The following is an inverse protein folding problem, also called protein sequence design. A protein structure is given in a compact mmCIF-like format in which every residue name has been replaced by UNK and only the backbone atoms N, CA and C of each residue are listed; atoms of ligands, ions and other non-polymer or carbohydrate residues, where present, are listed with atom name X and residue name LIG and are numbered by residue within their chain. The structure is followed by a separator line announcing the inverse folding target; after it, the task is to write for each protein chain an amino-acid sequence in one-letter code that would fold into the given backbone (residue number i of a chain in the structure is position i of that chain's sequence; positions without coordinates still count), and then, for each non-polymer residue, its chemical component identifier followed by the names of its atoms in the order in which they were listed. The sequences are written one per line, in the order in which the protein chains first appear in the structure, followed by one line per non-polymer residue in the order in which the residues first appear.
data_IF_867488820580
#
_entry.id   IF_867488820580
#
_cell.length_a   1.000
_cell.length_b   1.000
_cell.length_c   1.000
_cell.angle_alpha   90.00
_cell.angle_beta   90.00
_cell.angle_gamma   90.00
#
_symmetry.space_group_name_H-M   'P 1'
#
loop_
_entity.id
_entity.type
_entity.pdbx_description
1 polymer ?
#
# COMPACT_ATOMS: atom_id res chain seq x y z
N UNK A 1 -12.58 7.71 18.33
CA UNK A 1 -12.08 6.20 18.01
C UNK A 1 -12.68 5.80 16.77
N UNK A 2 -11.35 5.47 15.61
CA UNK A 2 -11.14 4.95 14.01
C UNK A 2 -11.87 3.60 14.80
N UNK A 3 -13.01 2.68 13.92
CA UNK A 3 -14.11 1.67 14.38
C UNK A 3 -12.92 0.67 14.72
N UNK A 4 -13.42 -0.68 15.42
CA UNK A 4 -13.22 -1.37 15.86
C UNK A 4 -11.54 -2.38 15.21
N UNK A 5 -11.76 -2.49 14.12
CA UNK A 5 -10.85 -3.06 12.96
C UNK A 5 -9.00 -2.24 13.53
N UNK A 6 -9.20 -0.69 13.50
CA UNK A 6 -7.67 0.18 13.63
C UNK A 6 -7.02 0.05 14.75
N UNK A 7 -7.84 -0.89 15.82
CA UNK A 7 -7.30 -0.26 17.41
C UNK A 7 -5.59 -1.34 17.47
N UNK A 8 -5.34 -2.41 17.14
CA UNK A 8 -4.53 -2.65 17.16
C UNK A 8 -3.10 -2.22 15.97
N UNK A 9 -3.48 -1.26 15.73
CA UNK A 9 -2.64 -0.72 14.27
C UNK A 9 -1.89 0.11 15.41
N UNK A 10 -2.62 1.09 16.39
CA UNK A 10 -2.40 2.28 17.03
C UNK A 10 -1.24 2.07 18.25
N UNK A 11 -1.32 0.70 18.62
CA UNK A 11 -0.22 0.11 19.57
C UNK A 11 1.01 0.61 18.97
N UNK A 12 1.72 1.28 20.05
CA UNK A 12 3.07 1.50 19.53
C UNK A 12 3.60 2.13 20.58
N UNK A 13 4.95 1.77 21.22
CA UNK A 13 5.99 2.49 22.36
C UNK A 13 6.06 4.29 22.01
N UNK A 14 5.99 5.03 22.91
CA UNK A 14 6.38 6.51 23.03
C UNK A 14 7.79 7.03 22.77
N UNK A 15 7.63 6.97 21.49
CA UNK A 15 8.57 7.85 20.58
C UNK A 15 9.22 9.45 21.26
N UNK A 16 7.98 10.35 21.64
CA UNK A 16 8.10 11.88 21.95
C UNK A 16 7.67 11.84 23.08
N UNK A 17 8.60 13.11 23.86
CA UNK A 17 7.99 13.79 24.90
C UNK A 17 7.11 13.79 25.52
N UNK A 18 5.97 14.71 24.32
CA UNK A 18 4.76 14.76 24.44
C UNK A 18 3.54 14.03 23.66
N UNK A 19 2.42 14.31 23.80
CA UNK A 19 1.62 13.72 23.40
C UNK A 19 0.36 14.59 23.18
N UNK A 20 -0.90 14.54 21.74
CA UNK A 20 -1.71 15.33 21.91
C UNK A 20 -2.83 13.78 21.51
N UNK A 21 -3.75 14.06 23.13
CA UNK A 21 -4.85 13.21 22.94
C UNK A 21 -5.65 13.39 22.11
N UNK A 22 -6.29 12.48 20.86
CA UNK A 22 -8.09 12.87 20.43
C UNK A 22 -8.37 11.53 20.73
N UNK A 23 -9.71 11.78 21.10
CA UNK A 23 -10.72 10.85 21.65
C UNK A 23 -10.13 9.43 21.87
N UNK A 24 -9.24 9.50 23.05
CA UNK A 24 -8.29 8.71 23.49
C UNK A 24 -7.66 8.75 24.97
N UNK A 25 -7.15 8.00 25.19
CA UNK A 25 -6.25 8.23 26.55
C UNK A 25 -4.61 8.36 25.85
N UNK A 26 -4.15 9.36 26.47
CA UNK A 26 -2.92 9.24 26.35
C UNK A 26 -1.67 8.39 27.18
N UNK A 27 -0.76 8.09 26.61
CA UNK A 27 0.39 7.21 27.53
C UNK A 27 1.39 8.00 28.69
N UNK A 28 1.23 8.94 28.20
CA UNK A 28 2.20 9.93 29.12
C UNK A 28 1.25 10.39 30.08
N UNK A 29 1.52 10.89 31.31
CA UNK A 29 1.54 11.79 32.59
C UNK A 29 0.75 12.98 31.83
N UNK A 30 -0.23 14.01 32.71
CA UNK A 30 -0.71 14.78 32.74
C UNK A 30 0.00 15.99 31.83
N UNK A 31 0.80 15.98 32.38
CA UNK A 31 1.82 17.41 32.65
C UNK A 31 2.32 17.34 30.97
N UNK A 32 2.55 16.19 30.33
CA UNK A 32 2.85 15.94 29.21
C UNK A 32 1.84 15.91 27.82
N UNK A 33 0.51 15.96 28.49
CA UNK A 33 -0.44 15.92 27.36
C UNK A 33 -0.42 17.07 27.06
N UNK A 34 -0.91 17.75 25.49
CA UNK A 34 -0.69 19.07 24.98
C UNK A 34 -2.40 18.93 24.48
N UNK A 35 -3.59 19.58 25.55
CA UNK A 35 -5.01 19.54 25.19
C UNK A 35 -5.20 20.43 23.70
N UNK A 36 -6.07 20.02 22.90
CA UNK A 36 -6.39 20.62 21.66
C UNK A 36 -7.04 22.18 21.86
N UNK A 37 -7.46 22.57 22.71
CA UNK A 37 -7.48 24.23 23.67
C UNK A 37 -6.27 24.59 23.77
N UNK A 38 -5.26 23.66 23.75
CA UNK A 38 -3.97 25.14 24.04
C UNK A 38 -3.15 25.03 22.52
N UNK A 39 -3.59 24.18 21.52
CA UNK A 39 -2.99 24.38 20.29
C UNK A 39 -3.21 25.69 19.30
N UNK A 40 -2.78 26.62 19.54
CA UNK A 40 -2.75 27.93 18.28
C UNK A 40 -2.37 27.84 17.06
N UNK A 41 -2.72 28.23 15.99
CA UNK A 41 -2.40 28.27 14.90
C UNK A 41 -2.33 29.59 14.55
N UNK A 42 -1.07 29.97 13.68
CA UNK A 42 -0.50 31.23 13.00
C UNK A 42 -0.07 31.09 11.66
N UNK A 43 -0.26 32.04 10.62
CA UNK A 43 0.57 32.13 9.71
C UNK A 43 1.54 33.14 9.67
N UNK A 44 3.06 32.87 9.37
CA UNK A 44 4.26 33.18 9.26
C UNK A 44 4.92 33.31 8.22
N UNK A 45 5.54 34.33 7.04
CA UNK A 45 5.92 34.19 6.18
C UNK A 45 5.48 32.76 5.32
N UNK A 46 3.94 32.71 5.00
CA UNK A 46 3.33 31.98 4.30
C UNK A 46 3.92 29.91 5.14
N UNK A 47 3.91 30.13 5.92
CA UNK A 47 4.23 28.75 6.39
C UNK A 47 2.41 28.98 8.01
N UNK A 48 2.25 28.07 7.80
CA UNK A 48 1.62 27.43 9.15
C UNK A 48 2.55 26.84 10.35
N UNK A 49 2.20 27.92 11.50
CA UNK A 49 2.92 27.67 12.94
C UNK A 49 1.98 27.13 13.50
N UNK A 50 2.22 26.18 13.93
CA UNK A 50 1.29 25.36 15.25
C UNK A 50 2.14 25.33 16.49
N UNK A 51 1.40 26.17 17.70
CA UNK A 51 2.00 26.74 19.06
C UNK A 51 1.09 25.87 20.24
N UNK A 52 1.48 25.80 20.82
CA UNK A 52 1.01 25.63 22.14
C UNK A 52 1.34 26.14 23.20
N UNK A 53 -0.09 26.67 23.54
CA UNK A 53 -0.05 27.95 24.41
C UNK A 53 0.51 27.98 26.09
N UNK A 54 0.53 26.54 26.14
CA UNK A 54 1.07 25.95 27.82
C UNK A 54 2.56 25.72 27.83
N UNK A 55 2.83 25.49 26.82
CA UNK A 55 4.57 25.17 26.78
C UNK A 55 4.82 26.76 26.05
N UNK A 56 4.42 27.34 25.60
CA UNK A 56 4.78 28.74 24.61
C UNK A 56 6.20 27.99 23.63
N UNK A 57 6.03 27.04 23.15
CA UNK A 57 6.80 26.29 21.83
C UNK A 57 5.79 25.82 20.72
N UNK A 58 6.54 26.36 19.62
CA UNK A 58 5.97 25.56 18.33
C UNK A 58 6.03 24.08 18.48
N UNK A 59 5.10 23.23 17.65
CA UNK A 59 5.57 21.85 18.00
C UNK A 59 4.96 21.43 16.63
N UNK A 60 5.50 20.41 16.62
CA UNK A 60 5.40 19.52 15.31
C UNK A 60 4.64 18.31 15.45
N UNK A 61 3.16 17.89 15.16
CA UNK A 61 2.75 16.52 15.57
C UNK A 61 3.12 15.84 14.36
N UNK A 62 3.73 14.43 15.27
CA UNK A 62 4.44 13.32 14.49
C UNK A 62 2.80 12.31 14.72
N UNK A 63 2.88 11.44 13.17
CA UNK A 63 2.08 10.13 13.63
C UNK A 63 3.16 9.13 13.75
N UNK A 64 3.26 8.03 14.09
CA UNK A 64 4.17 7.20 14.37
C UNK A 64 3.48 5.51 14.50
N UNK A 65 2.59 5.64 13.95
CA UNK A 65 1.87 4.42 13.56
C UNK A 65 1.53 3.57 12.08
N UNK A 66 1.32 3.19 11.51
CA UNK A 66 0.86 3.04 9.61
C UNK A 66 -0.84 3.38 9.85
N UNK A 67 -0.97 4.31 10.90
CA UNK A 67 -2.45 4.60 10.70
C UNK A 67 -3.08 5.19 9.18
N UNK A 68 -3.77 5.08 8.46
CA UNK A 68 -3.96 5.42 7.54
C UNK A 68 -5.40 6.74 7.89
N UNK A 69 -4.54 7.67 8.28
CA UNK A 69 -5.01 9.03 8.51
C UNK A 69 -5.71 9.72 8.02
N UNK A 70 -5.47 9.78 6.48
CA UNK A 70 -6.48 10.35 5.30
C UNK A 70 -7.90 9.92 4.95
N UNK A 71 -7.87 8.69 5.16
CA UNK A 71 -9.46 8.03 5.45
C UNK A 71 -10.47 9.39 5.54
N UNK A 72 -11.72 9.66 4.92
CA UNK A 72 -12.37 10.88 4.95
C UNK A 72 -13.19 10.34 6.18
N UNK A 73 -13.32 9.56 6.95
CA UNK A 73 -13.89 9.05 7.73
C UNK A 73 -13.32 9.56 9.08
N UNK A 74 -11.98 9.88 9.51
CA UNK A 74 -11.29 10.60 10.29
C UNK A 74 -11.62 11.77 10.53
N UNK A 75 -11.72 12.29 11.53
CA UNK A 75 -12.09 13.77 12.28
C UNK A 75 -10.91 14.93 11.78
N UNK A 76 -11.10 16.07 10.81
CA UNK A 76 -10.87 16.48 9.92
C UNK A 76 -9.27 17.53 10.84
N UNK A 77 -9.87 17.40 12.74
CA UNK A 77 -8.64 17.54 12.85
C UNK A 77 -7.35 16.90 13.44
N UNK A 78 -7.37 15.64 13.54
CA UNK A 78 -6.50 14.57 13.54
C UNK A 78 -5.72 14.50 11.85
N UNK A 79 -6.63 14.72 10.77
CA UNK A 79 -6.40 14.59 9.89
C UNK A 79 -5.04 15.86 9.28
N UNK A 80 -5.57 17.03 9.48
CA UNK A 80 -4.49 18.20 9.92
C UNK A 80 -4.09 18.21 10.67
N UNK A 81 -3.90 17.91 11.79
CA UNK A 81 -2.52 17.41 12.39
C UNK A 81 -1.27 16.52 12.18
N UNK A 82 -1.82 15.53 11.12
CA UNK A 82 -1.22 14.44 10.74
C UNK A 82 -0.62 14.84 9.45
N UNK A 83 -1.26 15.84 8.81
CA UNK A 83 -0.72 16.57 7.38
C UNK A 83 0.27 17.88 7.92
N UNK A 84 0.13 18.44 8.79
CA UNK A 84 0.87 18.82 9.59
C UNK A 84 2.24 18.67 9.63
N UNK A 85 2.71 17.52 9.62
CA UNK A 85 4.06 16.89 9.97
C UNK A 85 5.05 17.13 8.65
N UNK A 86 4.12 16.98 7.30
CA UNK A 86 4.88 16.81 5.95
C UNK A 86 4.72 18.62 5.67
N UNK A 87 4.74 19.73 6.00
CA UNK A 87 4.76 20.85 5.78
C UNK A 87 5.92 21.51 4.68
N UNK A 88 6.76 20.40 5.41
CA UNK A 88 8.23 21.39 4.59
C UNK A 88 9.01 19.82 4.17
N UNK A 89 8.50 18.86 3.98
CA UNK A 89 8.77 17.50 3.69
C UNK A 89 8.61 16.80 2.38
N UNK A 90 9.42 16.38 2.14
CA UNK A 90 8.72 15.24 0.84
C UNK A 90 8.04 13.74 1.39
N UNK A 91 7.04 13.60 1.59
CA UNK A 91 5.91 12.76 2.24
C UNK A 91 6.71 11.36 1.60
N UNK A 92 6.54 11.28 0.73
CA UNK A 92 6.60 10.20 -0.16
C UNK A 92 7.40 10.07 -1.70
N UNK A 93 8.56 8.64 -2.19
CA UNK A 93 8.86 9.16 -3.03
C UNK A 93 8.60 7.56 -3.72
N UNK A 94 7.90 7.64 -5.05
CA UNK A 94 7.49 6.44 -5.47
C UNK A 94 7.48 6.96 -6.93
N UNK A 95 7.29 5.55 -7.98
CA UNK A 95 7.13 5.76 -9.81
C UNK A 95 5.19 5.92 -9.44
N UNK A 96 4.45 6.56 -10.60
CA UNK A 96 3.50 6.38 -10.79
C UNK A 96 3.38 6.94 -12.20
N UNK A 97 2.91 5.43 -13.03
CA UNK A 97 2.21 5.68 -14.06
C UNK A 97 1.44 6.99 -14.13
N UNK A 98 0.61 7.70 -13.18
CA UNK A 98 -0.27 8.78 -13.36
C UNK A 98 -1.47 8.39 -14.56
N UNK A 99 -2.08 9.21 -14.88
CA UNK A 99 -3.36 8.80 -15.29
C UNK A 99 -3.20 7.94 -16.82
N UNK A 100 -2.37 7.93 -17.44
CA UNK A 100 -2.24 7.07 -18.24
C UNK A 100 -2.07 5.35 -17.81
N UNK A 101 -1.65 5.12 -16.83
CA UNK A 101 -1.83 3.70 -16.43
C UNK A 101 -2.78 3.43 -16.16
N UNK A 102 -4.09 3.54 -16.60
CA UNK A 102 -5.54 2.86 -16.72
C UNK A 102 -6.04 3.01 -17.81
N UNK A 103 -5.27 3.54 -18.71
CA UNK A 103 -5.86 3.85 -19.96
C UNK A 103 -5.33 2.35 -21.10
N UNK A 104 -4.00 1.60 -20.22
CA UNK A 104 -3.46 0.49 -21.21
C UNK A 104 -3.60 -0.88 -20.77
N UNK A 105 -3.77 -1.51 -21.35
CA UNK A 105 -4.15 -2.87 -21.26
C UNK A 105 -2.94 -3.46 -20.45
N UNK A 106 -1.92 -3.01 -21.13
CA UNK A 106 -0.36 -3.57 -20.58
C UNK A 106 0.64 -2.50 -20.13
N UNK A 107 1.04 -2.10 -19.31
CA UNK A 107 2.36 -1.42 -18.71
C UNK A 107 3.34 -2.41 -18.40
N UNK A 108 4.83 -2.35 -18.79
CA UNK A 108 6.14 -3.00 -19.07
C UNK A 108 6.62 -2.85 -17.27
N UNK A 109 7.69 -3.57 -16.80
CA UNK A 109 8.32 -3.47 -15.83
C UNK A 109 9.03 -1.85 -15.85
N UNK A 110 9.37 -0.85 -14.80
CA UNK A 110 10.02 0.00 -14.73
C UNK A 110 10.96 -0.59 -14.47
N UNK A 111 12.12 -0.10 -14.51
CA UNK A 111 13.51 -0.48 -13.88
C UNK A 111 14.45 0.81 -13.96
N UNK A 112 15.01 1.23 -12.39
CA UNK A 112 16.33 2.34 -12.76
C UNK A 112 17.37 1.88 -12.39
N UNK A 113 18.24 1.32 -13.03
CA UNK A 113 19.79 0.53 -12.64
C UNK A 113 19.44 -0.42 -12.04
N UNK A 114 19.90 -1.43 -11.14
CA UNK A 114 19.13 -2.83 -10.12
C UNK A 114 17.94 -2.80 -9.49
N UNK A 115 17.40 -1.66 -9.51
CA UNK A 115 15.67 -1.22 -8.56
C UNK A 115 14.52 -1.25 -9.62
N UNK A 116 13.92 -2.16 -9.20
CA UNK A 116 12.29 -2.27 -9.95
C UNK A 116 11.74 -1.13 -9.26
N UNK A 117 11.36 -0.12 -10.56
CA UNK A 117 10.32 0.69 -9.78
C UNK A 117 8.51 0.46 -9.76
N UNK A 118 8.58 0.25 -10.90
CA UNK A 118 7.19 -0.69 -11.17
C UNK A 118 7.33 -1.92 -11.77
N UNK A 119 6.35 -3.16 -10.71
CA UNK A 119 6.59 -4.23 -11.91
C UNK A 119 5.77 -3.85 -13.50
N UNK A 120 5.84 -4.83 -14.00
CA UNK A 120 5.02 -5.16 -15.30
C UNK A 120 3.26 -5.43 -14.70
N UNK A 121 2.60 -4.98 -15.29
CA UNK A 121 0.83 -4.53 -15.13
C UNK A 121 0.29 -4.94 -16.22
N UNK A 122 -0.87 -5.57 -15.99
CA UNK A 122 -2.41 -5.81 -16.86
C UNK A 122 -3.60 -5.20 -16.34
N UNK A 123 -4.07 -4.63 -16.84
CA UNK A 123 -5.13 -3.79 -16.51
C UNK A 123 -6.30 -4.60 -17.78
N UNK A 124 -7.34 -5.73 -16.95
CA UNK A 124 -8.09 -6.41 -17.95
C UNK A 124 -9.51 -6.42 -17.53
N UNK A 125 -10.69 -6.01 -18.79
CA UNK A 125 -12.11 -6.01 -18.29
C UNK A 125 -12.34 -7.30 -18.42
N UNK A 126 -13.73 -7.33 -17.85
CA UNK A 126 -14.73 -8.37 -18.26
C UNK A 126 -14.53 -8.98 -19.88
N UNK A 127 -14.27 -8.47 -20.49
CA UNK A 127 -14.78 -8.67 -21.71
C UNK A 127 -13.26 -9.27 -22.65
N UNK A 128 -12.34 -8.77 -21.81
CA UNK A 128 -10.83 -9.72 -21.96
C UNK A 128 -10.58 -10.97 -21.40
N UNK A 129 -11.38 -11.47 -20.50
CA UNK A 129 -11.50 -13.17 -19.61
C UNK A 129 -13.17 -13.62 -20.40
N UNK A 130 -13.60 -13.08 -21.15
CA UNK A 130 -15.00 -13.43 -21.87
C UNK A 130 -14.47 -14.61 -22.38
N UNK A 131 -13.47 -15.12 -22.95
CA UNK A 131 -13.08 -16.28 -23.42
C UNK A 131 -12.70 -17.75 -22.53
N UNK A 132 -12.44 -17.34 -21.26
CA UNK A 132 -11.96 -18.24 -20.25
C UNK A 132 -13.27 -18.40 -19.41
N UNK A 133 -14.53 -18.04 -19.50
CA UNK A 133 -15.84 -18.27 -18.99
C UNK A 133 -16.69 -19.08 -20.11
N UNK A 134 -16.56 -18.83 -21.17
CA UNK A 134 -17.31 -19.30 -22.44
C UNK A 134 -17.10 -21.02 -22.45
N UNK A 135 -18.36 -21.64 -22.18
CA UNK A 135 -18.15 -23.43 -22.60
C UNK A 135 -17.66 -24.02 -20.85
N UNK A 136 -18.85 -24.29 -20.14
CA UNK A 136 -18.52 -24.74 -19.31
C UNK A 136 -18.04 -26.15 -18.83
N UNK A 137 -17.81 -26.94 -20.08
CA UNK A 137 -16.78 -28.29 -19.59
C UNK A 137 -15.69 -27.83 -19.56
N UNK A 138 -14.67 -28.46 -18.63
CA UNK A 138 -13.47 -28.05 -17.82
C UNK A 138 -12.46 -28.71 -19.32
N UNK A 139 -13.13 -29.52 -19.87
CA UNK A 139 -12.36 -30.40 -21.08
C UNK A 139 -11.06 -29.47 -22.05
N UNK A 140 -11.90 -28.22 -22.16
CA UNK A 140 -10.84 -27.46 -23.20
C UNK A 140 -9.99 -26.04 -21.86
N UNK A 141 -9.90 -26.35 -20.89
CA UNK A 141 -10.00 -25.08 -20.09
C UNK A 141 -8.49 -24.76 -20.10
N UNK A 142 -7.56 -26.02 -20.22
CA UNK A 142 -6.03 -25.50 -20.35
C UNK A 142 -5.43 -24.98 -22.09
N UNK A 143 -6.30 -24.74 -23.13
CA UNK A 143 -6.06 -24.29 -24.07
C UNK A 143 -6.46 -22.94 -24.04
N UNK A 144 -7.69 -22.74 -23.64
CA UNK A 144 -8.37 -21.16 -23.25
C UNK A 144 -7.39 -20.34 -22.58
N UNK A 145 -6.67 -20.72 -21.35
CA UNK A 145 -5.56 -19.95 -20.53
C UNK A 145 -4.58 -19.96 -21.93
N UNK A 146 -4.27 -20.63 -22.63
CA UNK A 146 -3.15 -20.82 -22.95
C UNK A 146 -3.46 -19.58 -24.27
N UNK A 147 -4.13 -20.02 -24.76
CA UNK A 147 -4.86 -18.75 -25.77
C UNK A 147 -4.73 -17.34 -25.22
N UNK A 148 -5.51 -17.14 -24.31
CA UNK A 148 -5.74 -15.85 -23.87
C UNK A 148 -4.25 -15.51 -23.13
N UNK A 149 -3.54 -16.50 -22.54
CA UNK A 149 -2.11 -15.80 -22.23
C UNK A 149 -0.87 -15.62 -23.19
N UNK A 150 -1.59 -16.11 -24.32
CA UNK A 150 -0.09 -15.60 -25.38
C UNK A 150 -1.22 -14.43 -26.19
N UNK A 151 -2.30 -14.12 -26.09
CA UNK A 151 -3.14 -12.98 -26.51
C UNK A 151 -2.35 -11.70 -25.95
N UNK A 152 -2.55 -11.57 -24.56
CA UNK A 152 -2.15 -10.79 -23.40
C UNK A 152 -0.99 -10.58 -22.75
N UNK A 153 -0.12 -11.98 -23.75
CA UNK A 153 1.21 -11.91 -23.07
C UNK A 153 1.22 -12.12 -21.66
N UNK A 154 0.46 -13.04 -21.05
CA UNK A 154 0.44 -12.47 -19.45
C UNK A 154 1.86 -13.96 -19.52
N UNK A 155 2.24 -14.18 -18.00
CA UNK A 155 2.92 -14.65 -18.01
C UNK A 155 2.46 -16.61 -17.36
N UNK A 156 3.00 -17.11 -16.93
CA UNK A 156 2.61 -18.46 -16.76
C UNK A 156 2.08 -18.23 -14.87
N UNK A 157 2.99 -17.48 -14.40
CA UNK A 157 2.90 -17.07 -13.11
C UNK A 157 2.55 -15.43 -12.87
N UNK A 158 1.60 -15.04 -12.21
CA UNK A 158 1.03 -13.84 -12.02
C UNK A 158 0.00 -13.65 -10.72
N UNK A 159 0.14 -12.03 -10.27
CA UNK A 159 -0.47 -11.92 -9.06
C UNK A 159 -1.49 -11.42 -9.45
N UNK A 160 -2.78 -11.87 -9.18
CA UNK A 160 -3.96 -10.91 -9.05
C UNK A 160 -4.33 -10.00 -7.75
N UNK A 161 -4.32 -8.33 -8.05
CA UNK A 161 -3.63 -7.17 -7.20
C UNK A 161 -5.55 -6.70 -6.92
N UNK A 162 -6.00 -7.20 -5.59
CA UNK A 162 -6.74 -6.30 -5.42
C UNK A 162 -6.82 -5.33 -4.24
N UNK A 163 -6.45 -3.59 -4.56
CA UNK A 163 -6.10 -2.91 -3.20
C UNK A 163 -4.53 -3.69 -2.89
N UNK A 164 -5.24 -3.93 -1.37
CA UNK A 164 -3.45 -4.32 -0.77
C UNK A 164 -3.45 -5.61 -0.51
N UNK A 165 -4.27 -6.86 -1.08
CA UNK A 165 -4.54 -8.16 -1.13
C UNK A 165 -3.66 -8.32 -2.71
N UNK A 166 -3.22 -9.61 -2.46
CA UNK A 166 -2.74 -10.30 -3.36
C UNK A 166 -2.56 -11.52 -3.09
N UNK A 167 -3.28 -11.98 -4.92
CA UNK A 167 -3.25 -13.91 -4.65
C UNK A 167 -2.70 -14.12 -5.93
N UNK A 168 -1.34 -15.05 -5.40
CA UNK A 168 -1.07 -15.70 -6.55
C UNK A 168 -1.55 -17.08 -7.34
N UNK A 169 -1.11 -17.00 -8.36
CA UNK A 169 -1.82 -17.75 -9.37
C UNK A 169 -0.44 -18.70 -10.36
N UNK A 170 -0.48 -19.43 -10.09
CA UNK A 170 -0.08 -20.45 -11.48
C UNK A 170 -1.22 -21.00 -12.02
N UNK A 171 -0.91 -20.69 -14.16
CA UNK A 171 -1.77 -21.13 -14.70
C UNK A 171 -1.57 -22.88 -15.15
N UNK A 172 -0.55 -23.46 -14.51
CA UNK A 172 -0.39 -24.82 -14.69
C UNK A 172 -1.43 -25.74 -13.58
N UNK A 173 -1.56 -25.09 -13.34
CA UNK A 173 -2.62 -25.78 -11.62
C UNK A 173 -4.00 -25.00 -11.73
N UNK A 174 -4.46 -25.92 -11.98
CA UNK A 174 -5.64 -25.75 -12.76
C UNK A 174 -6.75 -25.32 -11.76
N UNK A 175 -6.62 -26.06 -10.37
CA UNK A 175 -7.35 -25.69 -9.31
C UNK A 175 -7.28 -24.28 -8.73
N UNK A 176 -5.81 -23.66 -8.81
CA UNK A 176 -5.47 -22.58 -8.52
C UNK A 176 -5.88 -21.13 -9.83
N UNK A 177 -6.13 -21.30 -11.28
CA UNK A 177 -6.70 -20.67 -12.24
C UNK A 177 -8.23 -20.96 -11.96
N UNK A 178 -8.93 -21.82 -11.55
CA UNK A 178 -10.13 -22.09 -11.21
C UNK A 178 -10.36 -20.87 -10.14
N UNK A 179 -10.04 -20.84 -9.12
CA UNK A 179 -10.00 -20.29 -8.15
C UNK A 179 -9.97 -18.36 -8.38
N UNK A 180 -8.45 -18.32 -9.54
CA UNK A 180 -8.99 -16.68 -9.87
C UNK A 180 -9.95 -16.68 -11.02
N UNK A 181 -10.00 -17.67 -11.76
CA UNK A 181 -11.47 -17.22 -12.72
C UNK A 181 -12.76 -16.90 -11.46
N UNK A 182 -13.05 -17.61 -10.03
CA UNK A 182 -14.15 -17.05 -9.12
C UNK A 182 -13.98 -15.90 -8.63
N UNK A 183 -12.76 -15.39 -8.07
CA UNK A 183 -12.52 -14.41 -7.87
C UNK A 183 -12.64 -13.06 -8.46
N UNK A 184 -12.37 -13.14 -9.83
CA UNK A 184 -12.75 -12.38 -10.37
C UNK A 184 -14.05 -12.05 -11.60
N UNK A 185 -14.79 -12.98 -11.10
CA UNK A 185 -16.37 -13.13 -11.70
C UNK A 185 -16.79 -11.71 -11.37
N UNK A 186 -17.49 -11.21 -12.50
CA UNK A 186 -18.50 -10.09 -11.99
C UNK A 186 -17.76 -8.66 -12.00
N UNK A 187 -16.50 -8.56 -11.53
CA UNK A 187 -15.70 -7.88 -11.34
C UNK A 187 -15.82 -7.03 -13.42
N UNK A 188 -15.58 -5.67 -13.29
CA UNK A 188 -15.68 -5.00 -14.61
C UNK A 188 -13.94 -4.27 -15.26
N UNK A 189 -13.20 -4.62 -13.70
CA UNK A 189 -12.04 -4.48 -13.59
C UNK A 189 -10.94 -4.94 -13.25
N UNK A 190 -9.56 -5.56 -13.54
CA UNK A 190 -9.08 -6.31 -12.97
C UNK A 190 -7.42 -5.83 -13.05
N UNK A 191 -6.96 -5.95 -12.37
CA UNK A 191 -5.24 -5.85 -12.23
C UNK A 191 -4.34 -6.81 -11.81
N UNK A 192 -3.29 -7.32 -12.87
CA UNK A 192 -2.34 -7.96 -12.92
C UNK A 192 -1.07 -7.96 -12.84
N UNK A 193 -0.36 -8.17 -11.62
CA UNK A 193 1.18 -8.15 -11.42
C UNK A 193 1.67 -8.73 -12.14
N UNK A 194 2.98 -9.09 -12.65
CA UNK A 194 4.17 -9.97 -12.78
C UNK A 194 4.67 -10.40 -11.12
N UNK A 195 4.69 -11.72 -11.15
CA UNK A 195 5.76 -12.37 -10.05
C UNK A 195 6.86 -11.74 -10.56
N UNK A 196 7.55 -11.98 -9.36
CA UNK A 196 9.60 -11.76 -9.04
C UNK A 196 9.62 -12.94 -8.05
N UNK A 197 9.02 -13.86 -7.63
CA UNK A 197 9.51 -14.75 -7.26
C UNK A 197 9.79 -16.22 -8.05
N UNK A 198 11.10 -16.23 -8.32
CA UNK A 198 11.76 -17.58 -8.97
C UNK A 198 12.84 -17.79 -8.28
N UNK A 199 13.51 -19.24 -8.45
CA UNK A 199 14.27 -19.74 -7.71
C UNK A 199 15.96 -19.30 -7.36
N UNK A 200 15.73 -18.03 -8.46
CA UNK A 200 17.19 -17.44 -8.14
C UNK A 200 16.84 -15.94 -7.33
N UNK A 201 15.57 -15.15 -6.67
CA UNK A 201 15.43 -14.20 -6.46
C UNK A 201 15.13 -14.46 -4.90
N UNK A 202 14.74 -16.01 -4.42
CA UNK A 202 14.64 -16.36 -2.89
C UNK A 202 16.32 -16.18 -2.44
N UNK A 203 16.65 -14.98 -1.28
CA UNK A 203 17.68 -15.20 -0.23
C UNK A 203 17.90 -15.59 0.80
N UNK A 204 16.20 -15.32 1.70
CA UNK A 204 15.80 -16.50 2.69
C UNK A 204 15.76 -18.00 2.73
N UNK A 205 17.07 -18.20 3.58
CA UNK A 205 16.44 -20.30 3.54
C UNK A 205 16.98 -20.24 5.04
N UNK A 206 16.06 -21.75 5.44
CA UNK A 206 16.32 -22.18 6.73
C UNK A 206 17.65 -23.28 7.30
N UNK A 207 17.73 -23.87 8.44
CA UNK A 207 18.78 -24.83 8.37
C UNK A 207 18.50 -26.07 7.25
N UNK A 208 17.64 -26.35 7.35
CA UNK A 208 17.22 -27.55 6.04
C UNK A 208 16.71 -27.24 4.48
N UNK A 209 17.72 -25.72 4.30
CA UNK A 209 17.96 -25.24 3.10
C UNK A 209 16.31 -25.06 2.06
N UNK A 210 15.38 -24.93 2.69
CA UNK A 210 14.23 -24.20 2.47
C UNK A 210 13.95 -23.06 2.52
N UNK A 211 13.45 -22.18 1.24
CA UNK A 211 13.61 -21.01 0.84
C UNK A 211 11.87 -20.42 1.62
N UNK A 212 12.35 -18.85 1.73
CA UNK A 212 11.01 -17.77 1.96
C UNK A 212 11.05 -16.68 1.51
N UNK A 213 9.79 -16.46 1.09
CA UNK A 213 9.43 -15.09 0.74
C UNK A 213 9.94 -14.64 1.48
N UNK A 214 10.46 -13.39 1.71
CA UNK A 214 10.76 -12.00 2.31
C UNK A 214 10.67 -10.37 2.13
N UNK A 215 10.11 -9.66 2.71
CA UNK A 215 9.79 -8.21 2.67
C UNK A 215 11.53 -7.54 3.48
N UNK A 216 11.67 -6.53 3.35
CA UNK A 216 13.12 -5.79 4.20
C UNK A 216 12.43 -4.19 3.82
N UNK A 217 12.67 -3.98 4.91
CA UNK A 217 11.80 -2.02 5.32
C UNK A 217 13.25 -1.94 5.21
N UNK A 218 13.67 -0.89 4.58
CA UNK A 218 14.48 0.10 4.71
C UNK A 218 14.77 1.28 4.95
N UNK A 219 14.89 2.22 6.05
CA UNK A 219 14.67 3.26 6.33
C UNK A 219 15.92 4.35 6.07
N UNK A 220 15.58 5.32 5.18
CA UNK A 220 16.58 6.45 4.23
C UNK A 220 16.20 7.73 5.58
N UNK A 221 17.57 8.47 6.11
CA UNK A 221 17.57 9.90 6.55
C UNK A 221 18.14 10.92 5.62
N UNK A 222 17.89 11.85 5.87
CA UNK A 222 18.64 13.08 4.56
C UNK A 222 20.05 13.14 5.53
N UNK A 223 20.84 13.12 4.88
CA UNK A 223 22.20 13.58 5.89
C UNK A 223 22.15 14.57 5.33
N UNK A 224 22.78 15.89 6.65
CA UNK A 224 22.89 16.62 6.59
C UNK A 224 24.40 17.47 6.00
N UNK A 225 24.32 17.49 4.58
CA UNK A 225 25.48 18.18 3.49
C UNK A 225 25.32 19.96 3.89
#
# INVERSE_FOLDING_TARGET
MPKFREGNVLLRPSFTSYEIPILTHSLKPKEKQIQLKDLYLSVRGNKLMLRSKKLNKYIIPKLSSSHNYLNPQNLSLYRFLSDFQYQNTTRYIFFDWGSIGEDFIFLPRVVYKNTILSKAIWNLTDVDLKELYLHNTDDNLKEKIYRWRKKFKVPKQFVLKEFDNKLFINTENTFLFKMFLSSVKGLKKIVLEETLINNTSLIVKDEDSKYYTNEIIINFYKGNE
#
